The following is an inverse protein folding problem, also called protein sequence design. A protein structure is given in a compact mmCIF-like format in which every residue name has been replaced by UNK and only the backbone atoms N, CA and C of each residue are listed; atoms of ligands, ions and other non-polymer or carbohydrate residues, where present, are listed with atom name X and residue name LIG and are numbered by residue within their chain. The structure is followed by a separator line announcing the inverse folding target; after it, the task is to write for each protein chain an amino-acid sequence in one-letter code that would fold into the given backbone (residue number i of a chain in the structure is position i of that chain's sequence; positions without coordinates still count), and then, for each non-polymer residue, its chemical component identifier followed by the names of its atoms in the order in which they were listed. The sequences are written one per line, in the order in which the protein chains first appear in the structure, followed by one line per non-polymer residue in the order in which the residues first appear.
data_IF_693921289342
#
_entry.id   IF_693921289342
#
_cell.length_a   1.000
_cell.length_b   1.000
_cell.length_c   1.000
_cell.angle_alpha   90.00
_cell.angle_beta   90.00
_cell.angle_gamma   90.00
#
_symmetry.space_group_name_H-M   'P 1'
#
loop_
_entity.id
_entity.type
_entity.pdbx_description
1 polymer ?
#
# COMPACT_ATOMS: atom_id res chain seq x y z
N UNK A 1 10.06 -4.66 -15.56
CA UNK A 1 11.43 -4.69 -15.71
C UNK A 1 12.34 -3.38 -15.39
N UNK A 2 11.81 -1.94 -15.38
CA UNK A 2 12.50 -0.90 -15.34
C UNK A 2 11.84 -0.51 -13.96
N UNK A 3 10.93 -0.52 -13.41
CA UNK A 3 10.63 -0.84 -11.96
C UNK A 3 11.86 -1.01 -11.14
N UNK A 4 12.74 -2.60 -11.22
CA UNK A 4 13.67 -2.97 -10.48
C UNK A 4 14.77 -1.93 -10.80
N UNK A 5 15.27 -1.26 -12.12
CA UNK A 5 16.51 -0.70 -12.05
C UNK A 5 16.11 1.08 -11.20
N UNK A 6 15.18 1.21 -11.53
CA UNK A 6 14.31 2.50 -9.98
C UNK A 6 14.19 2.41 -9.31
N UNK A 7 14.06 1.28 -8.44
CA UNK A 7 14.67 0.34 -7.48
C UNK A 7 15.57 0.55 -6.86
N UNK A 8 16.59 -0.12 -7.33
CA UNK A 8 17.85 0.15 -7.33
C UNK A 8 18.38 1.43 -7.29
N UNK A 9 18.64 2.03 -8.20
CA UNK A 9 19.48 3.78 -8.34
C UNK A 9 18.75 4.64 -7.26
N UNK A 10 17.50 4.66 -6.27
CA UNK A 10 17.13 5.24 -5.11
C UNK A 10 17.82 4.41 -3.95
N UNK A 11 18.08 3.09 -3.71
CA UNK A 11 19.21 2.29 -2.88
C UNK A 11 20.29 2.48 -2.70
N UNK A 12 21.07 2.51 -4.01
CA UNK A 12 22.44 2.70 -3.95
C UNK A 12 23.11 3.87 -4.67
N UNK A 13 22.36 4.90 -5.29
CA UNK A 13 22.74 5.88 -5.53
C UNK A 13 23.36 5.96 -7.30
N UNK A 14 23.16 5.43 -7.71
CA UNK A 14 23.69 4.79 -9.02
C UNK A 14 23.02 5.35 -10.23
N UNK A 15 23.42 6.22 -10.30
CA UNK A 15 22.20 6.91 -11.59
C UNK A 15 22.73 6.91 -13.03
N UNK A 16 23.94 6.07 -13.30
CA UNK A 16 24.24 5.11 -14.53
C UNK A 16 23.30 4.60 -14.87
N UNK A 17 22.60 3.68 -13.79
CA UNK A 17 21.21 2.84 -14.54
C UNK A 17 20.24 3.72 -15.26
N UNK A 18 20.25 4.90 -14.69
CA UNK A 18 18.84 5.49 -15.15
C UNK A 18 18.77 5.51 -16.68
N UNK A 19 19.59 5.92 -17.62
CA UNK A 19 18.89 5.07 -19.30
C UNK A 19 18.49 4.19 -19.44
N UNK A 20 19.23 3.10 -19.18
CA UNK A 20 18.53 1.75 -19.14
C UNK A 20 17.51 1.73 -18.58
N UNK A 21 16.46 2.62 -17.63
CA UNK A 21 15.63 2.19 -16.98
C UNK A 21 14.85 3.18 -18.04
N UNK A 22 14.82 4.05 -18.62
CA UNK A 22 13.96 4.71 -19.04
C UNK A 22 13.82 4.14 -20.46
N UNK A 23 15.14 3.30 -21.33
CA UNK A 23 15.07 2.71 -22.51
C UNK A 23 13.69 1.37 -22.33
N UNK A 24 14.03 1.22 -21.32
CA UNK A 24 12.92 -0.58 -20.74
C UNK A 24 11.69 0.40 -20.72
N UNK A 25 11.47 1.62 -20.42
CA UNK A 25 10.64 2.19 -20.30
C UNK A 25 9.68 2.57 -20.66
N UNK A 26 10.42 3.51 -21.99
CA UNK A 26 9.59 4.01 -22.93
C UNK A 26 9.83 3.33 -23.84
N UNK A 27 10.99 2.83 -24.33
CA UNK A 27 11.16 1.88 -25.59
C UNK A 27 10.79 0.86 -25.73
N UNK A 28 10.95 -0.09 -24.45
CA UNK A 28 10.29 -1.21 -24.13
C UNK A 28 8.55 -1.11 -23.98
N UNK A 29 7.89 -0.15 -23.71
CA UNK A 29 6.63 -0.36 -23.93
C UNK A 29 6.17 -0.26 -25.01
N UNK A 30 6.81 1.00 -25.85
CA UNK A 30 6.68 1.02 -26.96
C UNK A 30 5.97 0.35 -28.22
N UNK A 31 7.34 -1.14 -28.01
CA UNK A 31 7.49 -2.03 -29.09
C UNK A 31 6.76 -3.79 -28.74
N UNK A 32 6.20 -3.16 -27.69
CA UNK A 32 4.83 -4.53 -27.47
C UNK A 32 4.27 -4.67 -28.60
N UNK A 33 4.70 -6.36 -29.27
CA UNK A 33 3.54 -6.62 -30.50
C UNK A 33 1.97 -6.74 -30.22
N UNK A 34 1.25 -6.85 -29.04
CA UNK A 34 -0.09 -6.77 -28.29
C UNK A 34 -0.65 -5.79 -28.00
N UNK A 35 0.22 -4.82 -28.43
CA UNK A 35 -0.47 -3.46 -28.00
C UNK A 35 -2.00 -3.23 -28.38
N UNK A 36 -2.96 -2.79 -27.67
CA UNK A 36 -4.32 -1.76 -28.47
C UNK A 36 -3.57 -0.79 -29.82
N UNK A 37 -4.42 -0.53 -30.40
CA UNK A 37 -4.71 1.13 -31.21
C UNK A 37 -4.44 1.74 -30.67
N UNK A 38 -3.61 2.73 -30.19
CA UNK A 38 -3.88 4.35 -29.76
C UNK A 38 -4.91 5.36 -30.11
N UNK A 39 -5.86 5.69 -29.62
CA UNK A 39 -6.44 6.49 -30.37
C UNK A 39 -5.58 7.78 -30.80
N UNK A 40 -6.37 8.50 -32.04
CA UNK A 40 -5.34 9.70 -32.42
C UNK A 40 -5.06 11.01 -31.65
N UNK A 41 -5.48 11.10 -30.48
CA UNK A 41 -5.74 12.09 -29.39
C UNK A 41 -5.54 11.08 -27.92
N UNK A 42 -4.70 11.23 -27.27
CA UNK A 42 -4.21 11.07 -25.67
C UNK A 42 -4.39 12.34 -24.69
N UNK A 43 -5.55 12.46 -23.77
CA UNK A 43 -5.09 13.80 -22.85
C UNK A 43 -4.49 13.29 -22.07
N UNK A 44 -3.05 14.11 -22.21
CA UNK A 44 -2.76 14.02 -20.87
C UNK A 44 -3.48 14.14 -19.79
N UNK A 45 -3.21 13.30 -18.50
CA UNK A 45 -3.29 13.37 -16.99
C UNK A 45 -2.62 13.13 -15.90
N UNK A 46 -2.89 13.63 -14.90
CA UNK A 46 -2.07 13.09 -13.64
C UNK A 46 -1.99 11.76 -13.56
N UNK A 47 -0.90 11.78 -13.13
CA UNK A 47 0.09 9.75 -12.83
C UNK A 47 -1.00 9.35 -12.16
N UNK A 48 -1.88 8.42 -12.42
CA UNK A 48 -2.91 8.00 -11.45
C UNK A 48 -1.91 6.85 -10.41
N UNK A 49 -1.32 6.42 -10.97
CA UNK A 49 -0.70 5.78 -9.48
C UNK A 49 0.00 6.35 -8.30
N UNK A 50 0.17 7.77 -8.37
CA UNK A 50 0.28 8.81 -7.10
C UNK A 50 -0.96 8.98 -6.30
N UNK A 51 -1.78 9.41 -7.43
CA UNK A 51 -3.15 9.78 -6.92
C UNK A 51 -4.35 8.36 -6.22
N UNK A 52 -3.83 7.35 -6.86
CA UNK A 52 -3.53 6.37 -5.55
C UNK A 52 -2.91 5.91 -4.72
N UNK A 53 -1.73 6.12 -4.54
CA UNK A 53 -0.93 6.28 -3.08
C UNK A 53 -1.16 7.63 -2.19
N UNK A 54 -2.10 8.69 -2.89
CA UNK A 54 -2.32 9.64 -2.20
C UNK A 54 -3.72 9.01 -1.42
N UNK A 55 -4.43 8.80 -2.39
CA UNK A 55 -5.92 8.16 -1.31
C UNK A 55 -5.83 7.28 -0.17
N UNK A 56 -4.78 6.48 -0.92
CA UNK A 56 -4.39 4.89 0.33
C UNK A 56 -3.80 5.39 1.39
N UNK A 57 -2.89 6.90 1.38
CA UNK A 57 -2.03 7.33 2.61
C UNK A 57 -2.26 7.40 4.15
N UNK A 58 -3.90 7.69 3.88
CA UNK A 58 -4.35 7.96 5.62
C UNK A 58 -5.08 6.15 5.91
N UNK A 59 -5.75 5.74 5.19
CA UNK A 59 -5.98 4.30 5.36
C UNK A 59 -5.00 3.56 6.00
N UNK A 60 -3.33 3.07 4.95
CA UNK A 60 -2.47 2.55 5.90
C UNK A 60 -1.75 3.61 6.43
N UNK A 61 -1.79 4.72 6.89
CA UNK A 61 -1.67 5.43 8.31
C UNK A 61 -2.34 4.86 9.46
N UNK A 62 -3.72 4.56 9.40
CA UNK A 62 -4.36 4.10 10.61
C UNK A 62 -3.94 2.62 10.91
N UNK A 63 -4.14 1.83 9.74
CA UNK A 63 -3.53 0.06 9.65
C UNK A 63 -2.11 0.03 10.54
N UNK A 64 -1.75 0.79 10.53
CA UNK A 64 -0.30 0.88 11.08
C UNK A 64 -0.36 1.22 12.24
N UNK A 65 -0.81 2.22 12.75
CA UNK A 65 -1.23 2.52 13.88
C UNK A 65 -1.54 1.60 14.69
N UNK A 66 -2.48 0.81 14.41
CA UNK A 66 -2.95 -0.55 15.03
C UNK A 66 -2.48 -1.77 15.03
N UNK A 67 -1.40 -1.64 14.12
CA UNK A 67 -0.99 -2.80 14.07
C UNK A 67 0.38 -2.86 15.06
N UNK A 68 0.63 -1.51 15.27
CA UNK A 68 2.06 -1.39 16.15
C UNK A 68 1.36 -1.40 17.79
N UNK A 69 0.43 -1.33 17.89
CA UNK A 69 -0.40 -0.66 19.07
C UNK A 69 -0.75 -1.95 19.43
N UNK A 70 -0.92 -3.22 18.42
CA UNK A 70 -1.35 -4.52 18.93
C UNK A 70 -0.02 -5.23 19.40
N UNK A 71 1.19 -4.74 18.33
CA UNK A 71 2.62 -5.49 18.18
C UNK A 71 3.17 -4.97 19.72
N UNK A 72 3.27 -3.92 20.41
CA UNK A 72 3.54 -3.41 21.42
C UNK A 72 2.88 -3.85 22.38
N UNK A 73 1.73 -4.26 22.71
CA UNK A 73 0.93 -4.44 23.64
C UNK A 73 0.65 -6.52 24.15
N UNK A 74 1.25 -7.09 22.56
CA UNK A 74 1.58 -8.39 22.85
C UNK A 74 2.51 -8.85 22.79
N UNK A 75 3.48 -7.96 22.59
CA UNK A 75 5.13 -8.34 22.43
C UNK A 75 5.61 -9.62 21.08
N UNK A 76 4.84 -8.99 19.89
CA UNK A 76 4.99 -9.98 18.63
C UNK A 76 5.30 -9.03 17.83
N UNK A 77 5.58 -9.57 16.35
CA UNK A 77 6.85 -9.05 15.46
C UNK A 77 4.79 -8.40 14.60
N UNK A 78 5.58 -7.15 13.85
CA UNK A 78 4.19 -6.74 13.07
C UNK A 78 4.02 -7.34 12.11
N UNK A 79 4.74 -7.80 11.48
CA UNK A 79 4.30 -8.74 10.50
C UNK A 79 3.71 -10.26 10.77
N UNK A 80 3.83 -10.97 11.72
CA UNK A 80 2.70 -11.53 12.71
C UNK A 80 1.14 -10.90 13.23
N UNK A 81 1.23 -9.68 13.56
CA UNK A 81 0.01 -9.06 13.87
C UNK A 81 -0.64 -9.01 12.60
N UNK A 82 0.02 -8.34 11.41
CA UNK A 82 -0.65 -8.58 10.29
C UNK A 82 -1.02 -9.81 9.35
N UNK A 83 -0.57 -10.55 9.25
CA UNK A 83 -0.88 -12.14 8.79
C UNK A 83 -1.73 -12.52 9.61
N UNK A 84 -1.81 -12.78 11.07
CA UNK A 84 -2.51 -13.66 11.96
C UNK A 84 -3.85 -13.06 13.23
N UNK A 85 -2.97 -12.03 13.75
CA UNK A 85 -3.64 -11.78 14.60
C UNK A 85 -5.10 -10.53 13.77
N UNK A 86 -4.75 -9.52 12.82
CA UNK A 86 -6.04 -9.08 11.74
C UNK A 86 -6.91 -10.02 11.69
N UNK A 87 -6.57 -11.11 10.95
CA UNK A 87 -7.71 -12.21 10.86
C UNK A 87 -8.79 -12.83 11.65
N UNK A 88 -8.18 -13.00 12.89
CA UNK A 88 -8.29 -13.35 14.34
C UNK A 88 -9.66 -12.53 14.59
N UNK A 89 -9.23 -11.22 14.89
CA UNK A 89 -9.72 -9.80 15.54
C UNK A 89 -11.08 -9.46 14.46
N UNK A 90 -10.89 -9.63 13.25
CA UNK A 90 -12.27 -9.49 12.55
C UNK A 90 -12.92 -10.80 12.59
N UNK A 91 -12.71 -11.93 12.54
CA UNK A 91 -13.48 -13.08 12.91
C UNK A 91 -13.80 -12.73 14.45
N UNK A 92 -14.11 -12.61 15.15
CA UNK A 92 -14.27 -11.97 16.60
C UNK A 92 -14.84 -10.29 16.31
N UNK A 93 -14.67 -9.71 16.12
CA UNK A 93 -15.63 -8.70 15.93
C UNK A 93 -16.69 -8.41 15.39
N UNK A 94 -16.94 -9.38 14.44
CA UNK A 94 -18.32 -10.06 14.15
C UNK A 94 -19.32 -10.59 14.84
N UNK A 95 -18.58 -11.00 15.71
CA UNK A 95 -19.12 -11.72 16.85
C UNK A 95 -19.51 -11.32 18.28
N UNK A 96 -19.02 -10.28 18.65
CA UNK A 96 -18.53 -9.13 19.86
C UNK A 96 -18.14 -8.15 18.90
N UNK A 97 -19.13 -7.16 19.04
CA UNK A 97 -18.79 -5.78 18.95
C UNK A 97 -18.28 -4.76 19.81
N UNK A 98 -17.87 -5.44 21.07
CA UNK A 98 -17.79 -4.54 22.31
C UNK A 98 -15.95 -4.52 22.01
N UNK A 99 -15.47 -5.82 21.22
CA UNK A 99 -13.98 -5.31 21.42
C UNK A 99 -13.72 -4.12 20.26
N UNK A 100 -14.51 -3.64 19.36
CA UNK A 100 -14.47 -2.76 18.51
C UNK A 100 -14.00 -1.48 19.28
N UNK A 101 -14.99 -1.32 20.18
CA UNK A 101 -15.27 -0.15 21.11
C UNK A 101 -13.95 -0.04 22.16
N UNK A 102 -13.57 -1.26 22.87
CA UNK A 102 -12.17 -1.51 23.56
C UNK A 102 -10.79 -0.47 22.64
N UNK A 103 -11.15 -1.16 20.84
CA UNK A 103 -9.99 -0.63 20.58
C UNK A 103 -10.01 0.72 19.88
N UNK A 104 -11.22 1.12 19.83
CA UNK A 104 -11.25 2.43 19.44
C UNK A 104 -11.27 3.24 20.97
N UNK A 105 -11.15 3.32 21.73
CA UNK A 105 -11.02 4.08 22.78
C UNK A 105 -9.35 3.98 22.99
N UNK A 106 -8.69 2.34 23.32
CA UNK A 106 -7.02 2.90 23.54
C UNK A 106 -6.16 3.39 22.01
N UNK A 107 -7.17 3.39 21.10
CA UNK A 107 -6.28 4.41 19.89
C UNK A 107 -6.64 5.25 19.53
N UNK A 108 -7.76 5.98 20.21
CA UNK A 108 -8.24 7.62 19.97
C UNK A 108 -8.95 7.44 18.58
N UNK A 109 -9.36 6.39 17.89
CA UNK A 109 -9.74 6.24 16.64
C UNK A 109 -11.22 6.19 16.62
N UNK A 110 -11.80 6.46 15.93
CA UNK A 110 -13.29 6.25 15.30
C UNK A 110 -13.67 4.70 15.10
N UNK A 111 -14.65 4.26 15.67
CA UNK A 111 -15.43 2.70 16.12
C UNK A 111 -15.54 2.52 14.54
N UNK A 112 -16.40 3.68 13.44
CA UNK A 112 -15.92 3.00 11.90
C UNK A 112 -15.27 3.10 11.48
N UNK A 113 -13.75 3.56 11.83
CA UNK A 113 -12.49 3.33 10.91
C UNK A 113 -11.77 1.78 11.17
N UNK A 114 -12.22 1.85 12.81
CA UNK A 114 -11.42 0.39 12.96
C UNK A 114 -12.49 -0.90 12.52
N UNK A 115 -13.74 -0.70 12.03
CA UNK A 115 -14.47 -1.65 11.25
C UNK A 115 -14.32 -1.64 10.16
N UNK A 116 -14.03 -0.47 9.28
CA UNK A 116 -13.53 -0.60 8.23
C UNK A 116 -11.41 -1.53 7.75
N UNK A 117 -10.89 -1.13 8.93
CA UNK A 117 -9.59 -2.09 9.12
C UNK A 117 -9.52 -3.45 9.32
N UNK A 118 -10.73 -3.84 9.95
CA UNK A 118 -10.87 -5.44 10.27
C UNK A 118 -11.62 -5.96 9.68
#
# INVERSE_FOLDING_TARGET
KADMFLGRIKRTEEWELLPYALELALGGVSQVKNKPRLPPFIKYGFPQRLLLLARSKETRRRREALIEYLAQNLHVSKTAVRTELIYVLSAIAKKRPEVVEKLSNALGISTIDIKNIL
#
